data_IF_481668752053
#
_entry.id   IF_481668752053
#
_cell.length_a   1.000
_cell.length_b   1.000
_cell.length_c   1.000
_cell.angle_alpha   90.00
_cell.angle_beta   90.00
_cell.angle_gamma   90.00
#
_symmetry.space_group_name_H-M   'P 1'
#
loop_
_entity.id
_entity.type
_entity.pdbx_description
1 polymer ?
#
# COMPACT_ATOMS: atom_id res chain seq x y z
N UNK A 1 -16.18 -25.47 -29.74
CA UNK A 1 -15.61 -24.13 -29.99
C UNK A 1 -16.76 -23.23 -30.10
N UNK A 2 -17.00 -22.30 -29.17
CA UNK A 2 -17.85 -21.46 -28.95
C UNK A 2 -17.68 -20.16 -29.95
N UNK A 3 -18.44 -19.74 -30.67
CA UNK A 3 -18.59 -18.19 -31.46
C UNK A 3 -18.96 -17.45 -30.69
N UNK A 4 -17.59 -16.39 -30.96
CA UNK A 4 -18.64 -15.34 -29.76
C UNK A 4 -19.82 -14.89 -30.48
N UNK A 5 -20.40 -15.08 -29.96
CA UNK A 5 -21.84 -13.83 -30.00
C UNK A 5 -21.52 -12.74 -29.94
N UNK A 6 -21.82 -11.73 -30.68
CA UNK A 6 -21.89 -10.48 -31.07
C UNK A 6 -22.66 -9.49 -30.20
N UNK A 7 -23.93 -10.61 -29.51
CA UNK A 7 -24.86 -9.91 -28.83
C UNK A 7 -24.86 -10.07 -27.10
N UNK A 8 -23.59 -10.49 -27.00
CA UNK A 8 -22.63 -10.49 -25.85
C UNK A 8 -22.05 -9.26 -25.16
N UNK A 9 -21.58 -8.72 -26.26
CA UNK A 9 -20.55 -7.35 -26.39
C UNK A 9 -21.30 -6.10 -26.53
N UNK A 10 -20.87 -4.69 -25.45
CA UNK A 10 -21.10 -3.93 -26.13
C UNK A 10 -20.62 -3.35 -27.18
N UNK A 11 -20.71 -2.02 -27.44
CA UNK A 11 -20.09 -1.38 -28.67
C UNK A 11 -18.09 -1.38 -28.83
N UNK A 12 -17.86 -0.96 -27.40
CA UNK A 12 -16.96 -0.56 -26.99
C UNK A 12 -15.84 -2.00 -26.17
N UNK A 13 -16.33 -2.78 -26.54
CA UNK A 13 -15.75 -4.42 -26.22
C UNK A 13 -15.45 -4.89 -27.20
N UNK A 14 -16.69 -4.65 -28.35
CA UNK A 14 -16.27 -5.12 -29.43
C UNK A 14 -15.42 -4.34 -30.27
N UNK A 15 -15.41 -3.03 -30.15
CA UNK A 15 -14.26 -2.25 -30.51
C UNK A 15 -12.52 -2.60 -30.30
N UNK A 16 -12.82 -2.92 -29.00
CA UNK A 16 -10.97 -3.70 -28.67
C UNK A 16 -11.25 -4.91 -29.12
N UNK A 17 -12.27 -5.96 -29.30
CA UNK A 17 -11.73 -7.11 -30.19
C UNK A 17 -11.57 -7.05 -31.44
N UNK A 18 -11.86 -5.68 -32.40
CA UNK A 18 -11.73 -5.26 -33.39
C UNK A 18 -10.08 -4.74 -33.48
N UNK A 19 -9.94 -4.10 -32.08
CA UNK A 19 -8.43 -3.28 -32.08
C UNK A 19 -7.51 -4.39 -32.43
N UNK A 20 -7.80 -5.47 -31.27
CA UNK A 20 -6.62 -6.57 -31.53
C UNK A 20 -6.17 -7.74 -32.58
N UNK A 21 -7.76 -7.43 -33.04
CA UNK A 21 -7.38 -8.22 -34.45
C UNK A 21 -6.41 -7.46 -35.94
N UNK A 22 -6.94 -6.29 -35.69
CA UNK A 22 -6.44 -5.10 -36.43
C UNK A 22 -4.37 -5.57 -36.22
N UNK A 23 -4.18 -5.34 -34.51
CA UNK A 23 -2.89 -6.03 -34.29
C UNK A 23 -2.18 -6.95 -34.67
N UNK A 24 -2.83 -7.90 -35.43
CA UNK A 24 -2.30 -9.35 -35.52
C UNK A 24 -2.61 -10.04 -34.57
N UNK A 25 -3.36 -10.07 -33.62
CA UNK A 25 -3.63 -10.74 -32.55
C UNK A 25 -3.78 -12.43 -32.86
N UNK A 26 -3.71 -13.42 -31.97
CA UNK A 26 -3.81 -14.46 -32.99
C UNK A 26 -5.35 -14.72 -32.16
N UNK A 27 -6.26 -15.52 -32.93
CA UNK A 27 -7.57 -15.96 -32.17
C UNK A 27 -7.70 -16.60 -30.71
N UNK A 28 -6.63 -17.30 -29.99
CA UNK A 28 -6.16 -17.35 -28.69
C UNK A 28 -5.86 -16.46 -28.26
N UNK A 29 -5.28 -15.23 -28.60
CA UNK A 29 -5.08 -14.29 -27.69
C UNK A 29 -5.91 -13.11 -27.37
N UNK A 30 -7.11 -13.45 -28.71
CA UNK A 30 -8.01 -12.48 -28.65
C UNK A 30 -9.09 -13.35 -27.73
N UNK A 31 -9.41 -14.14 -28.09
CA UNK A 31 -10.29 -15.17 -26.89
C UNK A 31 -9.69 -14.91 -25.16
N UNK A 32 -8.73 -14.83 -25.02
CA UNK A 32 -8.47 -14.44 -23.33
C UNK A 32 -9.28 -13.24 -22.93
N UNK A 33 -9.31 -12.12 -23.79
CA UNK A 33 -10.01 -11.23 -23.65
C UNK A 33 -11.45 -10.70 -23.78
N UNK A 34 -11.45 -11.49 -24.96
CA UNK A 34 -13.04 -11.59 -25.37
C UNK A 34 -13.91 -12.00 -24.31
N UNK A 35 -14.58 -11.67 -23.04
CA UNK A 35 -14.74 -12.69 -21.83
C UNK A 35 -16.03 -11.16 -21.82
N UNK A 36 -17.45 -11.42 -21.71
CA UNK A 36 -18.03 -10.19 -20.71
C UNK A 36 -17.83 -10.62 -19.57
N UNK A 37 -17.29 -10.71 -18.57
CA UNK A 37 -16.97 -10.29 -17.20
C UNK A 37 -16.00 -9.61 -16.85
N UNK A 38 -15.15 -8.91 -18.18
CA UNK A 38 -14.63 -7.73 -18.89
C UNK A 38 -15.20 -6.76 -19.12
N UNK A 39 -14.93 -5.25 -18.77
CA UNK A 39 -15.37 -4.49 -19.01
C UNK A 39 -14.58 -3.74 -20.46
N UNK A 40 -15.04 -2.69 -21.04
CA UNK A 40 -14.24 -1.98 -22.28
C UNK A 40 -12.36 -1.54 -21.63
N UNK A 41 -12.25 -1.26 -20.60
CA UNK A 41 -10.72 -1.08 -19.85
C UNK A 41 -10.29 -2.06 -19.46
N UNK A 42 -10.71 -2.87 -18.61
CA UNK A 42 -10.45 -4.41 -18.66
C UNK A 42 -10.14 -4.81 -20.21
N UNK A 43 -10.79 -5.15 -20.97
CA UNK A 43 -10.40 -5.84 -22.39
C UNK A 43 -9.27 -4.95 -22.74
N UNK A 44 -8.92 -3.61 -22.65
CA UNK A 44 -8.26 -2.71 -23.28
C UNK A 44 -7.34 -3.18 -22.79
N UNK A 45 -6.86 -3.49 -21.30
CA UNK A 45 -5.84 -3.65 -20.68
C UNK A 45 -4.90 -4.91 -21.04
N UNK A 46 -5.70 -5.74 -20.82
CA UNK A 46 -5.48 -7.64 -21.84
C UNK A 46 -4.77 -6.78 -22.95
N UNK A 47 -5.44 -6.50 -23.72
CA UNK A 47 -4.97 -6.60 -25.25
C UNK A 47 -3.56 -5.34 -25.52
N UNK A 48 -3.72 -4.75 -24.90
CA UNK A 48 -2.40 -4.02 -24.46
C UNK A 48 -1.11 -4.37 -24.02
N UNK A 49 -1.23 -5.27 -22.88
CA UNK A 49 -0.17 -6.28 -22.58
C UNK A 49 -0.16 -7.29 -23.50
N UNK A 50 -0.50 -7.97 -24.33
CA UNK A 50 -0.61 -8.60 -25.64
C UNK A 50 0.29 -8.18 -27.02
N UNK A 51 -0.21 -6.64 -26.90
CA UNK A 51 0.50 -6.02 -28.19
C UNK A 51 1.66 -5.38 -28.06
N UNK A 52 2.21 -5.39 -26.36
CA UNK A 52 3.26 -4.90 -26.23
C UNK A 52 4.01 -6.33 -25.81
N UNK A 53 4.14 -7.16 -26.23
CA UNK A 53 4.88 -8.36 -26.07
C UNK A 53 4.64 -9.18 -24.75
N UNK A 54 3.88 -8.76 -23.90
CA UNK A 54 3.74 -9.57 -22.72
C UNK A 54 3.45 -11.13 -22.89
N UNK A 55 4.15 -11.77 -22.37
CA UNK A 55 4.03 -13.49 -22.87
C UNK A 55 2.51 -13.71 -22.42
N UNK A 56 1.91 -14.70 -23.08
CA UNK A 56 0.46 -15.42 -23.00
C UNK A 56 0.68 -16.06 -21.33
N UNK A 57 1.22 -16.40 -20.91
CA UNK A 57 1.19 -17.00 -19.79
C UNK A 57 0.82 -15.79 -18.42
N UNK A 58 2.02 -14.85 -18.67
CA UNK A 58 1.66 -13.76 -17.77
C UNK A 58 0.21 -13.03 -17.99
N UNK A 59 -0.29 -12.74 -18.93
CA UNK A 59 -1.27 -11.92 -19.59
C UNK A 59 -2.38 -12.72 -19.01
N UNK A 60 -2.80 -14.15 -19.12
CA UNK A 60 -3.84 -15.05 -18.53
C UNK A 60 -3.85 -14.44 -16.69
N UNK A 61 -3.10 -14.24 -15.98
CA UNK A 61 -2.52 -13.61 -14.58
C UNK A 61 -3.57 -12.65 -14.48
N UNK A 62 -3.04 -11.71 -15.58
CA UNK A 62 -3.63 -10.29 -15.47
C UNK A 62 -5.24 -10.65 -16.16
N UNK A 63 -5.72 -11.28 -17.05
CA UNK A 63 -6.82 -11.42 -17.23
C UNK A 63 -7.64 -11.97 -16.62
N UNK A 64 -7.76 -11.99 -15.13
CA UNK A 64 -8.78 -12.97 -13.92
C UNK A 64 -9.95 -11.82 -13.53
N UNK A 65 -11.08 -12.57 -13.72
CA UNK A 65 -12.48 -11.61 -13.83
C UNK A 65 -12.43 -11.61 -12.44
N UNK A 66 -11.78 -12.03 -11.45
CA UNK A 66 -12.24 -11.62 -9.96
C UNK A 66 -11.48 -10.59 -9.64
N UNK A 67 -10.49 -9.82 -10.55
CA UNK A 67 -9.89 -8.39 -10.48
C UNK A 67 -10.58 -7.15 -10.79
N UNK A 68 -11.15 -6.42 -10.08
CA UNK A 68 -11.54 -5.32 -10.37
C UNK A 68 -10.45 -4.81 -11.58
N UNK A 69 -10.53 -3.98 -12.28
CA UNK A 69 -10.07 -2.71 -13.06
C UNK A 69 -8.30 -2.62 -12.47
N UNK A 70 -8.16 -1.94 -11.12
CA UNK A 70 -7.35 -1.40 -9.99
C UNK A 70 -5.85 -2.21 -10.11
N UNK A 71 -6.86 -3.65 -9.38
CA UNK A 71 -6.39 -4.63 -9.40
C UNK A 71 -5.57 -5.64 -10.73
N UNK A 72 -6.14 -5.13 -11.61
CA UNK A 72 -5.77 -5.77 -12.47
C UNK A 72 -4.40 -4.84 -13.34
N UNK A 73 -4.26 -3.93 -13.03
CA UNK A 73 -3.42 -2.89 -13.45
C UNK A 73 -2.24 -3.17 -12.42
N UNK A 74 -2.09 -3.21 -11.28
CA UNK A 74 -1.40 -3.35 -10.24
C UNK A 74 -0.40 -4.58 -10.53
N UNK A 75 -1.55 -5.83 -10.69
CA UNK A 75 -0.89 -7.01 -11.33
C UNK A 75 -0.06 -6.95 -12.67
N UNK A 76 -0.64 -6.13 -13.84
CA UNK A 76 -0.18 -5.55 -14.91
C UNK A 76 1.67 -5.27 -15.00
N UNK A 77 1.53 -4.12 -14.10
CA UNK A 77 2.43 -3.09 -13.99
C UNK A 77 3.61 -4.29 -12.84
N UNK A 78 3.74 -4.67 -12.11
CA UNK A 78 4.28 -5.82 -11.52
C UNK A 78 4.76 -7.13 -12.51
N UNK A 79 4.14 -7.57 -13.34
CA UNK A 79 4.51 -7.93 -14.24
C UNK A 79 5.58 -7.59 -15.64
N UNK A 80 5.27 -6.80 -15.89
CA UNK A 80 6.13 -5.52 -17.12
C UNK A 80 7.50 -5.26 -16.21
N UNK A 81 7.02 -4.84 -14.78
CA UNK A 81 8.36 -4.37 -14.00
C UNK A 81 9.28 -5.92 -13.79
N UNK A 82 9.33 -6.75 -13.84
CA UNK A 82 9.87 -8.00 -13.94
C UNK A 82 9.91 -8.90 -13.01
N UNK A 83 8.27 -8.84 -12.24
CA UNK A 83 8.14 -9.71 -10.98
C UNK A 83 7.96 -11.09 -11.39
N UNK A 84 8.31 -11.99 -10.20
CA UNK A 84 8.54 -13.87 -10.84
C UNK A 84 7.07 -13.39 -11.01
N UNK A 85 6.50 -14.49 -12.07
CA UNK A 85 5.40 -15.12 -12.08
C UNK A 85 4.38 -15.74 -11.47
N UNK A 86 5.19 -16.59 -10.78
CA UNK A 86 4.53 -17.73 -9.93
C UNK A 86 4.57 -16.63 -8.34
N UNK A 87 5.15 -15.43 -8.19
CA UNK A 87 4.70 -14.53 -6.78
C UNK A 87 3.73 -13.78 -7.39
N UNK A 88 3.73 -12.86 -8.42
CA UNK A 88 2.23 -12.44 -8.81
C UNK A 88 1.38 -12.99 -8.91
N UNK A 89 1.14 -14.64 -9.74
CA UNK A 89 -0.06 -15.53 -9.20
C UNK A 89 -0.59 -15.71 -8.28
N UNK A 90 0.43 -15.79 -7.17
CA UNK A 90 -0.11 -16.24 -5.81
C UNK A 90 -1.30 -14.91 -5.12
N UNK A 91 -0.67 -13.59 -5.40
CA UNK A 91 -1.68 -12.96 -4.47
C UNK A 91 -2.71 -12.22 -5.29
N UNK A 92 -2.85 -12.16 -6.78
CA UNK A 92 -3.89 -11.73 -7.76
C UNK A 92 -5.32 -12.91 -7.71
N UNK A 93 -5.83 -13.25 -7.06
CA UNK A 93 -6.59 -13.70 -6.58
C UNK A 93 -8.14 -13.23 -6.85
N UNK A 94 -7.95 -12.13 -6.71
CA UNK A 94 -9.34 -11.07 -5.85
C UNK A 94 -9.32 -10.63 -4.37
N UNK A 95 -8.59 -11.44 -3.75
CA UNK A 95 -8.82 -11.55 -2.23
C UNK A 95 -8.60 -10.55 -1.42
N UNK A 96 -7.36 -9.54 -2.13
CA UNK A 96 -7.00 -8.30 -1.86
C UNK A 96 -6.67 -7.35 -2.44
N UNK A 97 -7.39 -5.81 -2.39
CA UNK A 97 -7.17 -4.84 -2.96
C UNK A 97 -6.75 -4.23 -3.26
N UNK A 98 -6.60 -3.12 -4.27
CA UNK A 98 -5.60 -2.81 -4.84
C UNK A 98 -4.31 -2.15 -4.60
N UNK A 99 -4.82 -1.41 -2.97
CA UNK A 99 -3.86 -1.06 -2.07
C UNK A 99 -2.99 -2.25 -1.62
N UNK A 100 -3.44 -3.17 -0.83
CA UNK A 100 -2.98 -4.24 -0.16
C UNK A 100 -1.74 -5.15 -1.46
N UNK A 101 -2.36 -5.39 -2.57
CA UNK A 101 -1.36 -5.98 -3.92
C UNK A 101 -0.17 -5.05 -3.85
N UNK A 102 -0.19 -3.15 -3.77
CA UNK A 102 0.65 -2.42 -3.94
C UNK A 102 1.23 -2.50 -3.00
N UNK A 103 1.25 -2.88 -2.09
CA UNK A 103 2.41 -3.11 -0.58
C UNK A 103 3.11 -4.47 -0.53
N UNK A 104 2.55 -5.50 -1.08
CA UNK A 104 2.77 -6.50 -1.83
C UNK A 104 3.81 -6.54 -2.35
N UNK A 105 3.76 -6.26 -3.74
CA UNK A 105 5.11 -5.98 -4.86
C UNK A 105 5.69 -5.25 -4.62
N UNK A 106 5.57 -4.14 -3.96
CA UNK A 106 6.75 -3.00 -3.49
C UNK A 106 7.82 -3.93 -2.24
N UNK A 107 7.21 -4.85 -1.05
CA UNK A 107 8.36 -5.51 -0.97
C UNK A 107 8.87 -6.35 -1.65
N UNK A 108 8.74 -6.98 -2.97
CA UNK A 108 9.57 -7.05 -3.83
C UNK A 108 10.27 -6.70 -4.58
N UNK A 109 9.58 -5.48 -4.77
CA UNK A 109 10.46 -4.35 -5.35
C UNK A 109 11.53 -3.63 -4.75
N UNK A 110 11.76 -3.43 -3.54
CA UNK A 110 12.49 -3.27 -2.05
C UNK A 110 13.56 -3.91 -1.92
N UNK A 111 13.10 -5.36 -2.58
CA UNK A 111 14.32 -6.39 -2.22
C UNK A 111 14.15 -7.17 -0.81
N UNK A 112 12.29 -7.18 -0.58
CA UNK A 112 12.24 -8.26 0.85
C UNK A 112 12.64 -9.26 0.78
N UNK A 113 13.52 -10.37 1.25
CA UNK A 113 12.63 -11.66 0.92
C UNK A 113 11.17 -11.78 0.88
N UNK A 114 10.99 -13.17 0.15
CA UNK A 114 9.27 -13.35 0.05
C UNK A 114 8.95 -14.16 1.27
N UNK A 115 9.43 -14.56 2.45
CA UNK A 115 9.14 -14.99 3.47
C UNK A 115 9.11 -13.59 4.42
N UNK A 116 9.78 -12.51 4.44
CA UNK A 116 9.17 -11.65 4.98
C UNK A 116 7.57 -10.76 4.05
N UNK A 117 7.57 -10.68 3.05
CA UNK A 117 6.20 -10.56 2.68
C UNK A 117 5.40 -11.74 2.70
N UNK A 118 5.53 -12.49 3.17
CA UNK A 118 4.71 -13.42 3.54
C UNK A 118 3.86 -13.47 4.72
N UNK A 119 4.56 -12.20 5.57
CA UNK A 119 4.31 -12.38 7.03
C UNK A 119 2.80 -11.42 6.88
N UNK A 120 3.22 -9.95 5.99
CA UNK A 120 2.45 -9.54 6.00
C UNK A 120 1.29 -9.27 4.93
N UNK A 121 1.28 -10.38 3.91
CA UNK A 121 0.47 -10.34 2.62
C UNK A 121 -0.82 -10.91 3.14
N UNK A 122 -1.46 -10.86 3.73
CA UNK A 122 -2.55 -11.29 4.74
C UNK A 122 -3.66 -10.84 4.47
N UNK A 123 -4.57 -11.32 3.92
CA UNK A 123 -6.23 -10.25 3.74
C UNK A 123 -6.59 -10.02 4.90
N UNK A 124 -6.13 -10.29 6.24
CA UNK A 124 -6.80 -9.82 7.18
C UNK A 124 -6.32 -8.18 7.88
N UNK A 125 -4.95 -7.95 7.14
CA UNK A 125 -4.32 -6.84 7.48
C UNK A 125 -4.79 -5.50 6.61
N UNK A 126 -5.18 -4.68 6.95
CA UNK A 126 -5.40 -3.34 6.00
C UNK A 126 -4.22 -2.97 5.59
N UNK A 127 -4.37 -2.19 4.47
CA UNK A 127 -3.33 -1.63 3.90
C UNK A 127 -2.48 -1.16 4.49
N UNK A 128 -2.79 -0.10 5.67
CA UNK A 128 -1.95 0.59 6.40
C UNK A 128 -1.19 -0.38 7.45
N UNK A 129 -1.67 -1.06 7.71
CA UNK A 129 -0.71 -2.12 8.95
C UNK A 129 0.42 -2.42 7.96
N UNK A 130 0.03 -3.32 6.33
CA UNK A 130 0.60 -3.63 5.54
C UNK A 130 1.98 -3.24 4.89
N UNK A 131 1.64 -1.53 5.03
CA UNK A 131 2.58 -0.82 4.80
C UNK A 131 3.43 -0.68 6.38
N UNK A 132 2.72 -0.48 7.22
CA UNK A 132 4.07 -0.31 8.45
C UNK A 132 4.73 -1.77 8.44
N UNK A 133 4.30 -2.86 8.23
CA UNK A 133 5.19 -4.09 8.33
C UNK A 133 6.12 -4.21 7.13
N UNK A 134 5.83 -3.80 6.22
CA UNK A 134 6.77 -3.60 4.86
C UNK A 134 7.76 -2.32 5.04
N UNK A 135 7.35 -1.28 5.64
CA UNK A 135 8.70 -0.19 6.41
C UNK A 135 9.01 -0.76 7.74
N UNK A 136 8.81 -1.57 8.17
CA UNK A 136 9.80 -2.22 9.13
C UNK A 136 10.84 -3.30 8.61
N UNK A 137 9.90 -3.74 7.93
CA UNK A 137 10.97 -5.54 7.58
C UNK A 137 11.84 -4.65 6.75
N UNK A 138 11.70 -3.37 5.94
CA UNK A 138 13.24 -2.66 5.00
C UNK A 138 13.99 -1.75 5.47
N UNK A 139 13.39 -1.58 6.59
CA UNK A 139 14.27 -1.23 8.07
C UNK A 139 14.60 -2.34 8.89
N UNK A 140 14.82 -3.70 8.67
CA UNK A 140 15.29 -4.33 9.65
C UNK A 140 14.99 -4.24 11.31
N UNK A 141 13.71 -3.67 11.13
CA UNK A 141 12.93 -3.61 12.66
C UNK A 141 12.63 -5.10 12.98
N UNK A 142 13.24 -5.51 14.23
CA UNK A 142 12.72 -6.39 14.75
C UNK A 142 11.15 -6.45 15.37
N UNK A 143 10.81 -7.70 15.28
CA UNK A 143 9.41 -8.39 15.13
C UNK A 143 8.65 -7.79 16.08
N UNK A 144 9.30 -7.96 17.47
CA UNK A 144 8.69 -7.58 18.54
C UNK A 144 8.06 -5.88 18.62
N UNK A 145 8.25 -5.31 17.93
CA UNK A 145 8.39 -3.69 17.59
C UNK A 145 7.06 -3.27 16.48
N UNK A 146 7.95 -4.67 15.32
CA UNK A 146 6.20 -4.34 14.22
C UNK A 146 5.54 -4.97 15.05
N UNK A 147 5.29 -5.70 15.41
CA UNK A 147 3.80 -6.49 16.14
C UNK A 147 3.48 -5.37 17.39
N UNK A 148 3.98 -4.70 17.86
CA UNK A 148 3.62 -3.61 18.67
C UNK A 148 2.73 -2.31 17.87
N UNK A 149 3.18 -1.52 16.84
CA UNK A 149 2.92 -1.05 15.88
C UNK A 149 1.41 -1.32 15.45
N UNK A 150 1.18 -2.42 14.95
CA UNK A 150 0.10 -3.09 14.26
C UNK A 150 -0.75 -3.15 15.18
N UNK A 151 -1.02 -3.36 16.30
CA UNK A 151 -1.81 -3.52 17.05
C UNK A 151 -2.84 -2.78 16.52
N UNK A 152 -4.48 -2.97 16.31
CA UNK A 152 -5.08 -2.62 16.14
C UNK A 152 -6.08 -1.83 17.14
N UNK A 153 -5.84 -2.35 18.67
CA UNK A 153 -5.65 -0.93 19.62
C UNK A 153 -5.80 0.43 19.17
N UNK A 154 -4.19 1.13 18.72
CA UNK A 154 -4.04 2.33 18.16
C UNK A 154 -4.74 2.29 16.59
N UNK A 155 -4.57 3.82 16.52
CA UNK A 155 -5.46 4.29 15.75
C UNK A 155 -4.09 4.93 14.74
N UNK A 156 -4.56 4.74 13.04
CA UNK A 156 -3.15 4.92 12.18
C UNK A 156 -2.48 6.02 12.99
N UNK A 157 -2.71 7.10 13.01
CA UNK A 157 -1.96 8.09 13.74
C UNK A 157 -1.07 7.16 15.14
N UNK A 158 -1.47 6.98 16.01
CA UNK A 158 -0.97 6.63 16.87
C UNK A 158 0.21 5.38 16.16
N UNK A 159 -0.30 4.01 15.84
CA UNK A 159 0.47 2.90 15.16
C UNK A 159 1.74 4.16 14.70
N UNK A 160 1.99 5.19 14.12
CA UNK A 160 2.76 6.19 12.86
C UNK A 160 3.62 6.05 14.16
N UNK A 161 3.30 7.20 15.14
CA UNK A 161 4.10 7.69 16.35
C UNK A 161 4.99 6.21 16.88
N UNK A 162 4.49 4.90 16.97
CA UNK A 162 5.07 3.87 17.46
C UNK A 162 6.16 3.38 16.60
N UNK A 163 5.82 3.41 15.04
CA UNK A 163 7.05 3.13 14.47
C UNK A 163 8.14 3.98 13.81
N UNK A 164 7.87 4.88 14.38
CA UNK A 164 8.69 6.45 14.04
C UNK A 164 9.45 6.48 15.27
N UNK A 165 9.11 6.11 16.46
CA UNK A 165 10.59 5.74 17.36
C UNK A 165 11.06 4.86 17.26
N UNK A 166 10.29 3.51 16.93
CA UNK A 166 11.38 2.08 16.41
C UNK A 166 12.22 2.49 15.39
N UNK A 167 11.80 3.15 14.23
CA UNK A 167 12.73 3.50 13.14
C UNK A 167 14.06 4.67 13.74
N UNK A 168 13.55 5.38 14.78
CA UNK A 168 14.63 6.02 15.70
C UNK A 168 15.56 5.18 16.25
N UNK A 169 15.63 3.64 15.93
CA UNK A 169 15.89 2.77 17.49
C UNK A 169 15.33 2.89 18.55
N UNK A 170 14.76 3.40 19.22
CA UNK A 170 14.18 3.31 20.28
C UNK A 170 13.81 1.83 20.64
N UNK A 171 14.32 1.68 22.13
CA UNK A 171 14.28 0.03 22.69
C UNK A 171 12.38 -0.41 22.43
N UNK A 172 12.68 -1.54 22.64
CA UNK A 172 10.85 -2.09 22.91
C UNK A 172 10.13 -1.70 23.94
N UNK A 173 11.77 -1.58 25.46
CA UNK A 173 10.83 -0.95 26.79
C UNK A 173 10.50 0.48 26.83
N UNK A 174 10.60 1.46 25.78
CA UNK A 174 11.02 2.67 25.31
C UNK A 174 10.10 2.96 24.69
N UNK A 175 9.65 2.21 23.61
CA UNK A 175 8.42 2.11 22.80
C UNK A 175 7.47 1.65 23.82
N UNK A 176 6.93 1.50 24.90
CA UNK A 176 5.87 0.81 25.79
C UNK A 176 5.84 1.63 26.59
N UNK A 177 6.82 2.85 26.76
CA UNK A 177 6.16 4.06 27.93
C UNK A 177 5.22 4.32 26.88
N UNK A 178 4.99 4.58 25.95
CA UNK A 178 4.64 5.35 24.98
C UNK A 178 3.17 4.83 24.46
N UNK A 179 3.60 3.52 23.68
CA UNK A 179 2.76 2.73 22.89
C UNK A 179 1.19 2.10 23.87
N UNK A 180 0.22 3.20 24.34
CA UNK A 180 -0.45 2.86 25.39
C UNK A 180 -1.94 3.94 25.00
N UNK A 181 -3.21 3.15 24.62
CA UNK A 181 -4.44 3.46 23.99
C UNK A 181 -4.99 4.90 24.63
N UNK A 182 -4.90 4.74 25.93
CA UNK A 182 -5.04 6.31 26.47
C UNK A 182 -3.86 7.38 26.25
N UNK A 183 -3.31 6.94 25.25
CA UNK A 183 -2.73 8.47 25.11
C UNK A 183 -2.86 8.66 23.77
N UNK A 184 -3.10 10.42 23.50
CA UNK A 184 -3.62 11.02 21.85
C UNK A 184 -2.56 10.46 20.53
N UNK A 185 -2.23 10.75 19.78
CA UNK A 185 -1.40 10.73 18.71
C UNK A 185 -0.23 12.16 19.25
N UNK A 186 -0.85 12.95 19.72
CA UNK A 186 -0.28 14.19 20.00
C UNK A 186 0.46 14.18 21.26
N UNK A 187 0.27 13.39 22.23
CA UNK A 187 1.29 12.56 23.39
C UNK A 187 1.51 12.30 22.88
N UNK A 188 1.55 11.09 22.45
CA UNK A 188 2.93 9.88 21.76
C UNK A 188 4.17 10.47 20.89
N UNK A 189 3.44 11.49 20.28
CA UNK A 189 4.56 12.53 19.30
C UNK A 189 5.15 13.02 20.46
N UNK A 190 4.93 13.47 21.20
CA UNK A 190 6.02 14.18 22.01
C UNK A 190 6.48 13.53 23.25
N UNK A 191 6.27 12.74 23.87
CA UNK A 191 6.76 11.68 24.57
C UNK A 191 7.90 10.76 23.30
N UNK A 192 7.49 10.57 22.34
CA UNK A 192 8.60 9.78 21.59
C UNK A 192 10.10 10.84 21.05
N UNK A 193 9.66 12.21 20.78
CA UNK A 193 10.60 13.20 20.84
C UNK A 193 11.71 13.58 21.74
N UNK A 194 10.74 13.18 23.33
CA UNK A 194 11.30 13.66 24.61
C UNK A 194 12.50 11.81 24.48
N UNK A 195 12.49 10.76 23.92
CA UNK A 195 13.22 9.76 24.51
C UNK A 195 13.87 9.77 22.83
N UNK A 196 13.96 9.58 22.18
CA UNK A 196 14.44 10.13 20.72
C UNK A 196 15.74 11.04 20.93
N UNK A 197 15.65 12.55 22.30
CA UNK A 197 16.51 13.10 22.46
C UNK A 197 17.58 12.40 23.66
N UNK A 198 16.91 11.03 24.08
CA UNK A 198 17.85 10.85 25.40
C UNK A 198 17.34 11.25 26.92
N UNK A 199 15.77 11.87 26.44
CA UNK A 199 15.28 11.68 27.81
C UNK A 199 14.91 10.71 28.70
N UNK A 200 15.41 10.74 30.22
CA UNK A 200 14.70 9.14 30.80
C UNK A 200 13.36 9.37 31.35
N UNK A 201 12.37 8.30 30.98
CA UNK A 201 11.00 8.05 31.82
C UNK A 201 11.06 6.85 32.52
N UNK A 202 11.42 7.33 34.01
CA UNK A 202 10.61 6.14 34.93
C UNK A 202 9.33 5.50 34.96
N UNK A 203 8.43 6.98 34.81
CA UNK A 203 6.81 6.72 34.60
C UNK A 203 6.77 8.45 34.07
N UNK A 204 5.92 8.38 33.09
CA UNK A 204 5.03 9.67 32.72
C UNK A 204 4.11 10.31 33.69
N UNK A 205 4.11 11.61 34.13
CA UNK A 205 3.24 12.31 34.18
C UNK A 205 1.91 13.08 33.72
N UNK A 206 0.86 12.06 32.78
CA UNK A 206 -0.08 12.46 32.07
C UNK A 206 -0.69 14.10 32.65
N UNK A 207 -1.17 14.54 33.82
CA UNK A 207 -1.75 15.41 34.43
C UNK A 207 -0.53 16.89 33.38
N UNK A 208 0.60 16.41 33.77
CA UNK A 208 1.74 16.87 32.91
C UNK A 208 1.67 17.63 31.18
N UNK A 209 1.78 15.74 30.45
CA UNK A 209 2.01 16.13 29.43
C UNK A 209 0.37 16.73 28.63
N UNK A 210 -0.87 16.57 29.17
CA UNK A 210 -2.07 17.00 29.13
C UNK A 210 -2.06 18.67 28.60
N UNK A 211 -0.82 18.88 30.28
CA UNK A 211 -1.17 20.81 30.11
C UNK A 211 -0.38 20.89 29.22
N UNK A 212 0.48 20.18 28.90
CA UNK A 212 1.97 20.49 27.39
C UNK A 212 1.26 20.26 25.82
N UNK A 213 0.06 19.05 25.74
CA UNK A 213 -0.28 19.15 24.44
C UNK A 213 -1.18 20.64 24.25
N UNK A 214 -1.79 20.98 25.59
CA UNK A 214 -3.16 22.40 24.72
C UNK A 214 -1.98 23.22 24.92
N UNK A 215 -0.98 23.19 25.11
CA UNK A 215 -0.12 24.57 24.52
C UNK A 215 0.69 24.55 23.03
N UNK A 216 0.56 23.12 22.31
CA UNK A 216 1.08 23.41 21.36
C UNK A 216 0.00 23.49 20.24
N UNK A 217 -0.02 24.86 19.67
CA UNK A 217 -0.67 25.10 18.54
C UNK A 217 0.48 25.60 17.49
N UNK A 218 1.63 24.77 17.30
CA UNK A 218 2.36 24.74 15.89
C UNK A 218 2.70 23.29 15.20
N UNK A 219 1.74 22.59 14.94
CA UNK A 219 1.46 21.24 14.50
C UNK A 219 1.61 21.27 13.05
N UNK A 220 1.69 22.40 12.25
CA UNK A 220 1.93 21.95 11.04
C UNK A 220 3.40 21.96 10.42
N UNK A 221 4.54 22.70 11.19
CA UNK A 221 5.66 22.75 10.78
C UNK A 221 6.54 21.15 10.82
N UNK A 222 6.31 20.45 11.92
CA UNK A 222 7.00 19.26 12.21
C UNK A 222 6.39 18.09 11.18
N UNK A 223 4.96 18.02 10.68
CA UNK A 223 4.79 16.67 9.62
C UNK A 223 5.34 17.11 8.46
N UNK A 224 6.02 15.62 8.27
CA UNK A 224 6.77 15.04 6.94
C UNK A 224 5.44 15.48 6.22
N UNK A 225 6.09 15.85 4.74
CA UNK A 225 5.04 16.30 3.25
C UNK A 225 4.03 14.99 3.12
N UNK A 226 4.70 13.43 3.26
CA UNK A 226 3.62 12.49 3.34
C UNK A 226 2.55 12.66 4.77
N UNK A 227 2.74 12.89 5.25
CA UNK A 227 1.24 13.31 6.28
C UNK A 227 0.95 13.68 6.21
N UNK A 228 0.80 15.40 5.57
CA UNK A 228 0.35 16.22 5.34
C UNK A 228 -0.89 15.66 4.13
N UNK A 229 0.25 15.57 3.24
CA UNK A 229 -0.88 14.58 2.45
C UNK A 229 -1.88 13.41 2.69
N UNK A 230 -1.67 12.63 3.67
CA UNK A 230 -3.00 11.95 4.39
C UNK A 230 -3.85 12.69 5.08
N UNK A 231 -3.67 13.69 5.51
CA UNK A 231 -4.55 14.21 6.61
C UNK A 231 -4.96 15.47 5.56
N UNK A 232 -5.03 15.84 4.32
CA UNK A 232 -5.68 16.47 3.87
C UNK A 232 -5.64 18.55 3.89
N UNK A 233 -3.71 18.15 4.70
CA UNK A 233 -3.56 19.71 5.39
C UNK A 233 -2.24 20.20 4.43
N UNK A 234 -2.06 21.64 4.64
CA UNK A 234 -0.90 22.21 3.48
C UNK A 234 -0.28 22.70 4.27
N UNK A 235 0.82 22.66 4.44
CA UNK A 235 1.85 23.72 5.14
C UNK A 235 1.64 25.01 4.52
N UNK A 236 0.97 26.05 5.34
CA UNK A 236 1.17 27.49 4.85
C UNK A 236 2.59 28.21 4.97
N UNK A 237 2.58 28.12 3.57
CA UNK A 237 4.11 28.93 3.77
C UNK A 237 4.05 29.96 3.62
N UNK A 238 5.17 30.69 5.33
CA UNK A 238 5.00 31.97 5.37
C UNK A 238 5.11 32.74 4.40
N UNK A 239 4.57 33.50 3.51
CA UNK A 239 5.45 34.92 3.27
C UNK A 239 6.05 35.65 4.09
N UNK A 240 6.51 35.92 4.40
CA UNK A 240 7.70 36.86 4.87
C UNK A 240 7.94 38.20 4.00
N UNK A 241 7.11 38.91 3.91
CA UNK A 241 6.51 39.98 3.50
C UNK A 241 7.94 40.91 4.07
N UNK A 242 8.92 41.20 3.84
CA UNK A 242 9.99 41.93 4.33
C UNK A 242 9.56 43.62 3.73
N UNK A 243 9.31 44.35 4.79
CA UNK A 243 9.03 45.60 4.54
C UNK A 243 10.71 46.14 3.97
#
# INVERSE_FOLDING_TARGET
MTFLDKNDFDKKQLLEIKKGKKHGLSKRKILLYANKAFDNFQMKLIRKALENGLSFKKTRVIANPDLDFYQMLEVSEALINGLPLDFVSKYASGDFDFNQLKEIFKGFEHGLAIEAIERYAKVEFYNYEMRLMRLGYEKEIDEEKVLLYIDRKFSQAQMYQIYKGAKHDLSLKQLKIYAKEEFSDEQMHMIRLCLENGYCFNNIDLEKLEKLSKLSNSYVDCLDDDVLLMAGKQKTKGLTNKK
#
